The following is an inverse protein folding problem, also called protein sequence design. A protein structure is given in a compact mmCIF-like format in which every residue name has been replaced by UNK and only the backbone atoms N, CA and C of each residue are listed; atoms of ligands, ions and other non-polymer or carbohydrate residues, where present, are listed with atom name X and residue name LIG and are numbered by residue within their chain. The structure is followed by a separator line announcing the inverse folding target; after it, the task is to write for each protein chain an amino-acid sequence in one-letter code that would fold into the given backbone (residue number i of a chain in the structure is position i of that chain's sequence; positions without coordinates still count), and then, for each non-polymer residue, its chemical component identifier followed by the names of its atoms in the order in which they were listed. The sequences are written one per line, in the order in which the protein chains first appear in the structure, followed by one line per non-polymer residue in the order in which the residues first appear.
data_IF_780342266076
#
_entry.id   IF_780342266076
#
_cell.length_a   1.000
_cell.length_b   1.000
_cell.length_c   1.000
_cell.angle_alpha   90.00
_cell.angle_beta   90.00
_cell.angle_gamma   90.00
#
_symmetry.space_group_name_H-M   'P 1'
#
loop_
_entity.id
_entity.type
_entity.pdbx_description
1 polymer ?
#
# COMPACT_ATOMS: atom_id res chain seq x y z
N UNK A 1 19.52 40.53 -27.42
CA UNK A 1 18.88 40.46 -26.33
C UNK A 1 17.38 39.44 -26.55
N UNK A 2 18.26 38.28 -26.66
CA UNK A 2 17.07 37.30 -27.16
C UNK A 2 16.14 36.66 -26.06
N UNK A 3 14.68 36.70 -26.04
CA UNK A 3 14.00 36.37 -24.84
C UNK A 3 14.36 34.77 -24.73
N UNK A 4 14.45 34.15 -24.33
CA UNK A 4 14.75 33.22 -23.23
C UNK A 4 13.31 32.59 -23.06
N UNK A 5 12.70 31.36 -24.42
CA UNK A 5 11.49 30.87 -24.35
C UNK A 5 11.53 30.75 -22.66
N UNK A 6 10.34 30.82 -22.07
CA UNK A 6 9.95 30.52 -20.44
C UNK A 6 9.49 28.91 -20.80
N UNK A 7 10.28 27.89 -20.48
CA UNK A 7 10.01 26.67 -20.24
C UNK A 7 8.03 26.87 -20.01
N UNK A 8 7.17 26.00 -20.94
CA UNK A 8 5.89 26.39 -20.37
C UNK A 8 5.68 25.35 -19.01
N UNK A 9 5.36 26.61 -17.92
CA UNK A 9 4.92 26.55 -16.69
C UNK A 9 4.02 24.70 -16.76
N UNK A 10 4.76 23.80 -16.25
CA UNK A 10 3.43 22.71 -16.74
C UNK A 10 2.74 22.84 -15.58
N UNK A 11 1.43 22.92 -15.72
CA UNK A 11 0.25 22.67 -15.28
C UNK A 11 0.69 21.81 -13.80
N UNK A 12 0.54 22.38 -12.90
CA UNK A 12 0.90 21.61 -11.58
C UNK A 12 -0.16 19.98 -11.05
N UNK A 13 -1.37 20.48 -11.82
CA UNK A 13 -2.38 19.02 -11.60
C UNK A 13 -1.75 18.35 -12.73
N UNK A 14 -1.63 18.30 -13.73
CA UNK A 14 -0.62 17.36 -15.00
C UNK A 14 0.08 16.66 -13.92
N UNK A 15 1.71 17.93 -13.67
CA UNK A 15 2.37 17.08 -13.00
C UNK A 15 2.26 15.84 -11.73
N UNK A 16 1.50 16.42 -11.15
CA UNK A 16 1.31 15.72 -9.64
C UNK A 16 0.17 14.36 -10.58
N UNK A 17 -0.21 14.24 -11.73
CA UNK A 17 -1.30 13.47 -12.04
C UNK A 17 0.41 12.16 -12.69
N UNK A 18 1.45 13.03 -12.91
CA UNK A 18 2.34 12.12 -13.44
C UNK A 18 3.32 11.08 -12.47
N UNK A 19 3.30 11.82 -11.18
CA UNK A 19 3.67 11.47 -10.01
C UNK A 19 2.92 10.30 -9.66
N UNK A 20 1.55 10.86 -9.64
CA UNK A 20 0.83 9.10 -9.17
C UNK A 20 0.33 8.34 -10.13
N UNK A 21 0.54 8.00 -11.33
CA UNK A 21 0.19 7.26 -12.71
C UNK A 21 1.52 7.84 -13.41
N UNK A 22 2.56 6.89 -13.15
CA UNK A 22 4.05 7.34 -13.68
C UNK A 22 3.65 6.87 -15.38
N UNK A 23 4.08 7.57 -16.22
CA UNK A 23 3.98 7.12 -17.92
C UNK A 23 4.76 6.31 -17.92
N UNK A 24 4.09 4.63 -18.59
CA UNK A 24 5.42 3.38 -18.78
C UNK A 24 5.27 2.87 -19.95
N UNK A 25 6.44 2.81 -20.44
CA UNK A 25 6.83 2.49 -22.21
C UNK A 25 5.37 1.10 -22.41
N UNK A 26 5.99 0.90 -23.40
CA UNK A 26 5.07 -0.34 -24.21
C UNK A 26 5.96 -1.67 -23.89
N UNK A 27 7.53 -1.40 -23.96
CA UNK A 27 7.93 -2.61 -23.71
C UNK A 27 8.30 -2.75 -21.90
N UNK A 28 8.05 -1.76 -21.57
CA UNK A 28 8.13 -1.88 -19.71
C UNK A 28 6.79 -2.78 -19.13
N UNK A 29 6.06 -2.33 -19.98
CA UNK A 29 4.42 -3.24 -19.11
C UNK A 29 4.75 -4.45 -20.23
N UNK A 30 4.78 -4.61 -21.73
CA UNK A 30 5.12 -5.90 -22.13
C UNK A 30 6.36 -7.20 -21.56
N UNK A 31 7.12 -6.32 -20.92
CA UNK A 31 8.21 -7.22 -20.40
C UNK A 31 7.69 -7.74 -19.18
N UNK A 32 6.53 -6.64 -18.45
CA UNK A 32 5.82 -7.25 -17.20
C UNK A 32 5.10 -8.28 -16.94
N UNK A 33 4.56 -8.49 -18.48
CA UNK A 33 3.71 -10.01 -18.76
C UNK A 33 3.99 -11.25 -18.88
N UNK A 34 3.76 -12.09 -18.31
CA UNK A 34 4.54 -13.30 -17.73
C UNK A 34 4.33 -13.69 -18.76
N UNK A 35 3.92 -14.03 -20.17
CA UNK A 35 3.82 -14.69 -21.41
C UNK A 35 4.63 -14.05 -22.07
N UNK A 36 5.35 -15.20 -23.18
CA UNK A 36 6.72 -14.36 -23.62
C UNK A 36 6.56 -14.39 -25.17
N UNK A 37 5.89 -13.02 -25.32
CA UNK A 37 5.51 -12.20 -26.39
C UNK A 37 4.67 -12.58 -27.25
N UNK A 38 3.47 -13.64 -27.11
CA UNK A 38 2.13 -13.86 -27.66
C UNK A 38 1.83 -11.75 -28.79
N UNK A 39 1.12 -12.23 -29.45
CA UNK A 39 0.25 -10.85 -29.79
C UNK A 39 -1.15 -10.34 -29.18
N UNK A 40 -1.56 -11.30 -27.84
CA UNK A 40 -2.16 -10.97 -27.03
C UNK A 40 -2.04 -10.16 -25.74
N UNK A 41 -1.12 -10.58 -25.69
CA UNK A 41 0.17 -9.88 -24.95
C UNK A 41 0.06 -7.99 -25.22
N UNK A 42 0.96 -7.73 -26.32
CA UNK A 42 0.77 -6.89 -27.08
C UNK A 42 -0.51 -5.77 -26.77
N UNK A 43 -1.77 -6.42 -26.87
CA UNK A 43 -3.20 -6.13 -26.95
C UNK A 43 -3.51 -5.54 -25.72
N UNK A 44 -2.97 -6.60 -24.93
CA UNK A 44 -3.29 -6.47 -23.08
C UNK A 44 -2.44 -5.16 -22.45
N UNK A 45 -1.05 -4.97 -23.31
CA UNK A 45 0.01 -4.11 -22.97
C UNK A 45 -0.35 -2.59 -23.36
N UNK A 46 -0.98 -2.41 -24.69
CA UNK A 46 -1.81 -1.20 -25.19
C UNK A 46 -3.23 -0.74 -24.48
N UNK A 47 -3.83 -1.57 -23.79
CA UNK A 47 -4.92 -1.60 -23.34
C UNK A 47 -4.50 -0.85 -21.39
N UNK A 48 -3.51 -1.17 -21.07
CA UNK A 48 -3.03 -0.99 -19.81
C UNK A 48 -2.33 0.53 -19.98
N UNK A 49 -1.51 0.76 -20.74
CA UNK A 49 -0.89 2.21 -21.25
C UNK A 49 -2.11 2.95 -21.38
N UNK A 50 -2.98 2.91 -22.51
CA UNK A 50 -4.41 3.57 -22.56
C UNK A 50 -4.88 3.94 -21.24
N UNK A 51 -5.13 2.90 -20.60
CA UNK A 51 -5.57 2.80 -19.28
C UNK A 51 -5.05 3.88 -17.77
N UNK A 52 -4.02 3.54 -18.50
CA UNK A 52 -2.66 5.11 -17.35
C UNK A 52 -2.70 6.24 -17.84
N UNK A 53 -2.91 6.02 -19.48
CA UNK A 53 -3.26 8.05 -19.96
C UNK A 53 -4.28 8.22 -19.47
N UNK A 54 -6.06 7.15 -19.05
CA UNK A 54 -7.10 8.10 -18.99
C UNK A 54 -7.23 8.17 -17.29
N UNK A 55 -6.67 7.00 -17.01
CA UNK A 55 -6.43 7.44 -15.49
C UNK A 55 -5.53 8.62 -14.89
N UNK A 56 -4.48 9.04 -15.55
CA UNK A 56 -3.42 10.20 -15.81
C UNK A 56 -4.22 11.15 -15.92
N UNK A 57 -5.07 11.47 -16.79
CA UNK A 57 -5.92 12.31 -17.60
C UNK A 57 -6.99 13.12 -16.45
N UNK A 58 -7.48 12.16 -16.06
CA UNK A 58 -8.98 12.21 -14.91
C UNK A 58 -8.59 12.86 -13.79
N UNK A 59 -7.41 12.26 -13.62
CA UNK A 59 -6.79 12.48 -12.14
C UNK A 59 -6.17 14.43 -11.54
N UNK A 60 -6.08 14.49 -13.59
CA UNK A 60 -5.63 15.92 -13.59
C UNK A 60 -6.66 17.02 -13.27
N UNK A 61 -7.84 16.38 -14.00
CA UNK A 61 -9.02 17.09 -14.18
C UNK A 61 -9.41 17.11 -12.78
N UNK A 62 -9.37 15.77 -12.11
CA UNK A 62 -10.28 15.95 -10.80
C UNK A 62 -9.54 17.10 -9.81
N UNK A 63 -8.10 17.12 -9.82
CA UNK A 63 -7.17 17.99 -9.12
C UNK A 63 -7.39 19.35 -9.60
N UNK A 64 -8.13 19.79 -11.00
CA UNK A 64 -8.19 21.05 -11.21
C UNK A 64 -9.50 21.72 -11.18
N UNK A 65 -10.67 20.78 -10.73
CA UNK A 65 -12.17 20.83 -10.78
C UNK A 65 -12.16 21.40 -8.99
N UNK A 66 -11.50 20.71 -8.35
CA UNK A 66 -11.21 20.58 -6.73
C UNK A 66 -10.73 22.01 -6.48
N UNK A 67 -9.56 22.23 -7.02
CA UNK A 67 -9.24 23.33 -6.84
C UNK A 67 -9.83 24.86 -7.60
N UNK A 68 -10.34 24.62 -8.29
CA UNK A 68 -11.30 25.55 -8.97
C UNK A 68 -12.50 25.79 -8.27
N UNK A 69 -12.88 25.02 -7.65
CA UNK A 69 -14.36 24.96 -6.97
C UNK A 69 -13.85 25.45 -5.14
N UNK A 70 -12.89 24.79 -4.71
CA UNK A 70 -12.59 24.91 -3.57
C UNK A 70 -11.52 26.19 -2.85
N UNK A 71 -10.89 26.22 -4.11
CA UNK A 71 -9.29 27.13 -4.13
C UNK A 71 -8.65 26.13 -3.35
N UNK A 72 -8.49 25.15 -3.01
CA UNK A 72 -7.74 24.44 -2.19
C UNK A 72 -6.64 23.73 -2.90
N UNK A 73 -5.32 24.12 -2.32
CA UNK A 73 -3.91 24.09 -3.49
C UNK A 73 -3.90 22.36 -4.09
N UNK A 74 -3.85 22.37 -5.28
CA UNK A 74 -3.51 20.47 -5.62
C UNK A 74 -1.97 20.23 -5.18
N UNK A 75 -1.05 20.82 -4.97
CA UNK A 75 0.00 20.28 -4.35
C UNK A 75 -0.37 19.55 -2.66
N UNK A 76 -0.88 20.78 -1.91
CA UNK A 76 -1.59 20.10 -0.73
C UNK A 76 -2.64 19.13 -0.69
N UNK A 77 -3.12 18.93 -1.43
CA UNK A 77 -4.36 17.88 -1.81
C UNK A 77 -3.95 16.78 -2.01
N UNK A 78 -2.54 16.56 -2.91
CA UNK A 78 -2.19 15.69 -3.09
C UNK A 78 -1.16 14.50 -1.44
N UNK A 79 -0.68 16.12 -1.17
CA UNK A 79 -0.09 15.66 0.35
C UNK A 79 -0.85 14.89 1.45
N UNK A 80 -1.86 15.57 1.15
CA UNK A 80 -2.77 15.13 2.24
C UNK A 80 -3.65 13.69 1.64
N UNK A 81 -3.85 13.34 0.53
CA UNK A 81 -4.31 12.25 0.16
C UNK A 81 -3.17 10.55 0.18
N UNK A 82 -1.65 11.40 0.04
CA UNK A 82 -0.83 10.99 -0.02
C UNK A 82 -0.83 10.02 1.41
N UNK A 83 -0.76 11.11 2.59
CA UNK A 83 -0.85 10.70 3.85
C UNK A 83 -1.83 9.61 3.96
N UNK A 84 -3.04 10.10 3.94
CA UNK A 84 -4.38 8.99 4.27
C UNK A 84 -4.15 7.63 3.43
N UNK A 85 -3.58 7.66 2.27
CA UNK A 85 -3.21 6.36 1.60
C UNK A 85 -1.91 5.68 2.70
N UNK A 86 -1.24 6.16 3.20
CA UNK A 86 -0.06 5.93 4.22
C UNK A 86 -0.62 5.32 5.01
N UNK A 87 -1.36 5.93 5.71
CA UNK A 87 -2.17 5.48 6.85
C UNK A 87 -2.76 4.47 6.97
N UNK A 88 -3.75 4.20 5.75
CA UNK A 88 -4.52 3.06 5.63
C UNK A 88 -3.58 1.90 5.36
N UNK A 89 -2.59 2.27 4.47
CA UNK A 89 -1.78 0.50 4.13
C UNK A 89 -1.31 0.50 5.86
N UNK A 90 -0.89 1.52 6.24
CA UNK A 90 -0.39 0.88 7.75
C UNK A 90 -1.14 -0.03 8.52
N UNK A 91 -2.32 0.94 8.98
CA UNK A 91 -3.43 -0.32 9.42
C UNK A 91 -3.41 -1.29 8.88
N UNK A 92 -3.73 -1.45 7.71
CA UNK A 92 -3.76 -2.86 6.60
C UNK A 92 -2.93 -4.03 7.13
N UNK A 93 -1.27 -3.37 7.16
CA UNK A 93 -0.53 -4.24 7.66
C UNK A 93 -0.20 -4.57 9.30
N UNK A 94 -0.84 -3.64 10.08
CA UNK A 94 -1.67 -4.21 11.68
C UNK A 94 -2.67 -4.69 11.69
N UNK A 95 -3.52 -5.36 10.68
CA UNK A 95 -4.67 -5.96 10.51
C UNK A 95 -3.67 -7.93 9.54
N UNK A 96 -2.93 -7.59 8.96
CA UNK A 96 -2.21 -8.48 8.66
C UNK A 96 -1.37 -9.31 9.80
N UNK A 97 -0.47 -8.25 10.42
CA UNK A 97 0.24 -8.64 11.79
C UNK A 97 -0.38 -9.41 13.00
N UNK A 98 -1.77 -8.90 13.08
CA UNK A 98 -3.10 -9.31 13.82
C UNK A 98 -3.36 -10.97 13.26
N UNK A 99 -3.60 -10.74 12.12
CA UNK A 99 -3.51 -12.16 11.75
C UNK A 99 -3.22 -13.49 11.21
N UNK A 100 -1.38 -12.83 11.24
CA UNK A 100 -0.11 -14.06 11.26
C UNK A 100 0.00 -14.04 12.65
N UNK A 101 0.07 -13.20 13.44
CA UNK A 101 -0.05 -13.63 15.18
C UNK A 101 -1.45 -14.56 16.02
N UNK A 102 -3.01 -14.12 15.32
CA UNK A 102 -3.75 -14.76 16.31
C UNK A 102 -4.47 -15.54 15.45
N UNK A 103 -4.35 -15.93 14.84
CA UNK A 103 -5.41 -16.92 13.43
C UNK A 103 -5.00 -17.54 12.54
N UNK A 104 -3.62 -17.23 11.80
CA UNK A 104 -3.01 -17.84 10.79
C UNK A 104 -2.35 -19.54 11.66
N UNK A 105 -2.99 -20.50 10.93
CA UNK A 105 -2.62 -21.84 10.84
C UNK A 105 -0.69 -22.34 11.19
N UNK A 106 -0.44 -21.55 10.21
CA UNK A 106 1.10 -21.42 10.63
C UNK A 106 1.69 -20.02 11.58
N UNK A 107 3.01 -20.75 11.90
CA UNK A 107 3.67 -20.05 12.71
C UNK A 107 4.87 -19.31 11.68
N UNK A 108 4.55 -17.67 11.78
CA UNK A 108 5.23 -17.31 11.11
C UNK A 108 6.29 -16.89 12.36
N UNK A 109 7.91 -16.77 11.61
CA UNK A 109 8.74 -16.43 12.72
C UNK A 109 8.70 -14.81 12.39
N UNK A 110 8.75 -13.76 13.99
CA UNK A 110 9.04 -12.95 13.94
C UNK A 110 10.09 -11.92 13.40
N UNK A 111 11.08 -12.95 13.29
CA UNK A 111 12.10 -12.19 12.13
C UNK A 111 11.85 -11.85 11.04
N UNK A 112 10.90 -12.42 10.46
CA UNK A 112 10.65 -12.84 8.80
C UNK A 112 9.63 -11.59 8.52
N UNK A 113 8.59 -11.35 10.07
CA UNK A 113 7.42 -10.66 9.71
C UNK A 113 8.24 -8.86 10.10
N UNK A 114 9.54 -8.58 10.80
CA UNK A 114 10.09 -7.70 11.06
C UNK A 114 10.63 -7.34 9.69
N UNK A 115 11.46 -8.05 9.03
CA UNK A 115 11.69 -7.93 7.29
C UNK A 115 10.99 -7.61 6.58
N UNK A 116 9.83 -7.97 6.84
CA UNK A 116 8.69 -8.07 5.10
C UNK A 116 8.09 -6.75 5.79
N UNK A 117 8.02 -6.30 6.97
CA UNK A 117 7.25 -5.09 7.96
C UNK A 117 7.92 -4.00 7.81
N UNK A 118 9.21 -4.10 7.64
CA UNK A 118 10.20 -3.11 7.60
C UNK A 118 10.31 -2.80 8.91
N UNK A 119 9.23 -3.32 10.37
CA UNK A 119 9.06 -3.28 11.54
C UNK A 119 10.86 -3.86 12.22
N UNK A 120 10.93 -3.34 13.57
CA UNK A 120 11.92 -3.94 14.19
C UNK A 120 11.19 -5.39 14.93
N UNK A 121 11.85 -6.34 15.09
CA UNK A 121 11.01 -7.10 16.04
C UNK A 121 10.37 -6.78 17.34
N UNK A 122 10.44 -5.98 18.24
CA UNK A 122 10.20 -5.20 18.90
C UNK A 122 9.06 -4.75 18.83
N UNK A 123 8.72 -3.80 17.74
CA UNK A 123 7.66 -3.04 16.64
C UNK A 123 6.51 -4.42 16.01
N UNK A 124 7.09 -5.49 16.00
CA UNK A 124 6.21 -6.45 15.57
C UNK A 124 4.94 -6.74 16.22
N UNK A 125 5.74 -6.70 17.79
CA UNK A 125 5.22 -7.82 18.91
C UNK A 125 4.10 -6.71 19.49
N UNK A 126 4.12 -5.45 18.77
CA UNK A 126 3.68 -4.69 19.72
C UNK A 126 2.42 -3.72 18.73
N UNK A 127 3.28 -3.93 17.04
CA UNK A 127 1.79 -3.07 16.17
C UNK A 127 0.63 -3.84 16.32
N UNK A 128 -0.02 -4.54 16.51
CA UNK A 128 -1.52 -5.07 16.66
C UNK A 128 -1.79 -5.36 18.10
N UNK A 129 -2.62 -4.31 17.92
CA UNK A 129 -3.58 -4.34 19.30
C UNK A 129 -4.75 -4.90 19.67
N UNK A 130 -5.32 -5.03 20.08
CA UNK A 130 -7.09 -5.58 20.53
C UNK A 130 -7.90 -5.65 19.77
N UNK A 131 -7.97 -4.24 19.13
CA UNK A 131 -8.97 -3.48 17.89
C UNK A 131 -8.59 -4.06 16.87
N UNK A 132 -7.37 -4.13 16.35
CA UNK A 132 -6.84 -4.62 15.15
C UNK A 132 -7.08 -6.41 15.21
N UNK A 133 -7.07 -7.12 16.46
CA UNK A 133 -7.47 -8.29 16.20
C UNK A 133 -9.27 -8.48 15.97
N UNK A 134 -9.73 -7.75 17.10
CA UNK A 134 -11.42 -7.80 16.75
C UNK A 134 -11.85 -7.55 15.57
N UNK A 135 -10.87 -6.62 14.77
CA UNK A 135 -11.26 -6.43 13.68
C UNK A 135 -11.24 -7.92 12.47
N UNK A 136 -10.15 -8.13 12.86
CA UNK A 136 -9.47 -9.45 12.08
C UNK A 136 -10.87 -10.34 12.17
N UNK A 137 -11.23 -10.50 12.97
CA UNK A 137 -12.01 -11.52 13.97
C UNK A 137 -13.40 -11.33 13.32
N UNK A 138 -13.64 -10.28 13.13
CA UNK A 138 -15.15 -9.54 12.45
C UNK A 138 -15.14 -9.86 11.08
N UNK A 139 -14.38 -9.79 10.35
CA UNK A 139 -13.90 -9.60 9.09
C UNK A 139 -13.58 -10.96 8.65
N UNK A 140 -12.72 -11.94 8.53
CA UNK A 140 -12.92 -13.29 8.75
C UNK A 140 -13.65 -14.48 9.05
N UNK A 141 -14.37 -14.11 10.37
CA UNK A 141 -15.10 -15.33 11.09
C UNK A 141 -14.13 -16.02 11.64
N UNK A 142 -12.88 -16.06 11.43
CA UNK A 142 -11.62 -16.80 12.14
C UNK A 142 -11.67 -17.08 13.93
N UNK A 143 -11.85 -18.04 14.14
CA UNK A 143 -11.80 -18.15 15.90
C UNK A 143 -9.97 -17.94 16.10
N UNK A 144 -9.75 -17.19 17.36
CA UNK A 144 -8.86 -17.18 17.84
C UNK A 144 -7.95 -18.07 18.00
N UNK A 145 -6.96 -18.84 18.01
CA UNK A 145 -5.70 -19.54 17.92
C UNK A 145 -5.02 -19.41 19.52
N UNK A 146 -5.47 -20.95 19.73
CA UNK A 146 -5.54 -21.00 21.74
C UNK A 146 -4.05 -20.86 21.82
N UNK A 147 -3.53 -20.15 23.11
CA UNK A 147 -2.06 -20.13 23.14
C UNK A 147 -1.85 -21.46 23.77
N UNK A 148 -1.17 -22.25 23.04
CA UNK A 148 -0.74 -23.53 23.68
C UNK A 148 0.13 -23.31 24.88
N UNK A 149 -1.14 -23.75 26.10
CA UNK A 149 -0.22 -23.56 26.80
C UNK A 149 1.25 -23.85 27.41
N UNK A 150 2.08 -23.31 27.48
CA UNK A 150 3.81 -24.22 27.85
C UNK A 150 3.15 -25.03 29.39
N UNK A 151 3.80 -25.96 29.53
CA UNK A 151 4.02 -26.72 30.55
C UNK A 151 3.89 -26.48 31.59
N UNK A 152 3.84 -25.77 32.67
CA UNK A 152 4.05 -25.02 34.38
C UNK A 152 5.61 -25.83 33.88
N UNK A 153 6.76 -25.43 34.13
CA UNK A 153 8.06 -25.81 34.69
C UNK A 153 7.57 -26.04 35.69
N UNK A 154 8.80 -27.82 35.94
CA UNK A 154 8.77 -28.10 37.34
C UNK A 154 9.20 -27.29 38.46
N UNK A 155 10.02 -26.35 37.41
CA UNK A 155 10.80 -25.48 39.04
C UNK A 155 9.59 -24.86 39.84
N UNK A 156 8.61 -24.66 39.71
CA UNK A 156 7.41 -23.92 40.37
C UNK A 156 6.52 -25.06 41.57
N UNK A 157 7.63 -25.85 41.85
CA UNK A 157 6.59 -26.85 43.07
C UNK A 157 7.26 -27.24 44.01
N UNK A 158 8.46 -26.67 44.13
CA UNK A 158 9.61 -26.74 45.41
C UNK A 158 9.79 -25.73 46.47
N UNK A 159 8.63 -24.84 46.55
CA UNK A 159 8.54 -24.48 47.09
C UNK A 159 6.99 -24.10 48.28
N UNK A 160 6.27 -24.74 48.69
CA UNK A 160 5.27 -24.89 49.24
C UNK A 160 6.14 -26.53 50.86
#
# INVERSE_FOLDING_TARGET
MEPTAKTPLTDPCEALAALRYPPRSFDEVLASLTSGGSGADEEIALEIIDQDERDRTAYAENLRLSFSETGYDPVMSEIEATRRRRDREDAHLRYLLAYAGQFATSKYLQSDLARLSGMSQSGVSTAATDAHVEYVQQHTGLPRRQPTKKPRSPRDRAGQ
#
